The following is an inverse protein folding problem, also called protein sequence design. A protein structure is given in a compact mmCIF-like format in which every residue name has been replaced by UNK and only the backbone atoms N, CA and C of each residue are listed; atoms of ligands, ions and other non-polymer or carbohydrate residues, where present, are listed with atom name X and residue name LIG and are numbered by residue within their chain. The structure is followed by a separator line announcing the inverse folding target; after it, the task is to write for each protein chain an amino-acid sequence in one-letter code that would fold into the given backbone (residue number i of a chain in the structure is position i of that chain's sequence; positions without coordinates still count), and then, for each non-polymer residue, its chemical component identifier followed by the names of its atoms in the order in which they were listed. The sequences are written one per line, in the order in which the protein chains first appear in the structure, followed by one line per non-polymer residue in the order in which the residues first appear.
data_IF_962961328641
#
_entry.id   IF_962961328641
#
_cell.length_a   1.000
_cell.length_b   1.000
_cell.length_c   1.000
_cell.angle_alpha   90.00
_cell.angle_beta   90.00
_cell.angle_gamma   90.00
#
_symmetry.space_group_name_H-M   'P 1'
#
loop_
_entity.id
_entity.type
_entity.pdbx_description
1 polymer ?
#
# COMPACT_ATOMS: atom_id res chain seq x y z
N UNK A 1 -6.99 -25.04 13.12
CA UNK A 1 -5.60 -24.69 12.61
C UNK A 1 -5.70 -25.75 10.86
N UNK A 2 -5.15 -25.28 9.56
CA UNK A 2 -5.42 -25.36 8.87
C UNK A 2 -4.60 -26.97 8.50
N UNK A 3 -5.04 -27.32 7.34
CA UNK A 3 -4.33 -28.69 7.30
C UNK A 3 -2.76 -28.16 6.39
N UNK A 4 -2.08 -29.03 6.58
CA UNK A 4 -0.44 -28.94 5.66
C UNK A 4 -0.78 -28.40 4.30
N UNK A 5 -1.30 -28.89 3.95
CA UNK A 5 -2.10 -28.79 2.32
C UNK A 5 -1.99 -26.81 1.90
N UNK A 6 -2.40 -26.36 2.97
CA UNK A 6 -2.95 -25.09 3.19
C UNK A 6 -2.01 -23.73 3.47
N UNK A 7 -0.62 -24.74 3.28
CA UNK A 7 0.70 -23.65 3.06
C UNK A 7 1.16 -23.29 2.02
N UNK A 8 1.12 -22.15 1.59
CA UNK A 8 2.23 -21.99 0.03
C UNK A 8 3.85 -21.57 0.59
N UNK A 9 4.51 -22.13 0.02
CA UNK A 9 6.20 -21.88 0.54
C UNK A 9 6.61 -21.36 -0.39
N UNK A 10 7.28 -19.79 -0.50
CA UNK A 10 7.89 -19.33 -1.81
C UNK A 10 9.22 -19.12 -1.68
N UNK A 11 9.94 -18.28 -2.57
CA UNK A 11 11.54 -18.04 -2.67
C UNK A 11 11.30 -16.41 -2.20
N UNK A 12 12.28 -16.37 -0.75
CA UNK A 12 12.42 -15.07 -0.24
C UNK A 12 12.90 -13.89 -1.37
N UNK A 13 12.46 -13.14 -1.64
CA UNK A 13 12.58 -12.29 -2.60
C UNK A 13 13.51 -10.81 -1.27
N UNK A 14 15.19 -10.59 -1.71
CA UNK A 14 15.21 -9.77 -0.63
C UNK A 14 15.06 -8.37 -1.20
N UNK A 15 15.07 -7.14 0.01
CA UNK A 15 14.92 -5.62 -0.34
C UNK A 15 13.70 -4.97 0.53
N UNK A 16 13.95 -4.09 0.76
CA UNK A 16 13.27 -3.06 1.83
C UNK A 16 11.79 -2.97 1.22
N UNK A 17 11.06 -1.48 2.01
CA UNK A 17 9.41 -1.54 1.00
C UNK A 17 9.63 -0.67 -0.50
N UNK A 18 11.03 -0.13 -0.61
CA UNK A 18 10.63 0.52 -2.18
C UNK A 18 10.91 -0.19 -2.78
N UNK A 19 10.90 -1.54 -2.83
CA UNK A 19 11.15 -2.27 -3.64
C UNK A 19 10.26 -3.55 -3.94
N UNK A 20 9.12 -3.45 -3.57
CA UNK A 20 7.66 -3.07 -3.91
C UNK A 20 6.69 -2.35 -4.45
N UNK A 21 6.47 -2.93 -5.69
CA UNK A 21 5.87 -2.76 -6.85
C UNK A 21 4.54 -3.31 -6.97
N UNK A 22 3.19 -2.06 -7.10
CA UNK A 22 2.00 -2.90 -7.46
C UNK A 22 1.59 -2.56 -8.97
N UNK A 23 0.94 -3.12 -9.22
CA UNK A 23 -0.43 -2.39 -10.25
C UNK A 23 -1.85 -2.97 -10.51
N UNK A 24 -2.22 -1.73 -10.62
CA UNK A 24 -3.78 -2.03 -10.14
C UNK A 24 -4.29 -2.12 -11.71
N UNK A 25 -4.99 -2.79 -12.31
CA UNK A 25 -6.21 -3.10 -13.57
C UNK A 25 -7.06 -3.59 -13.85
N UNK A 26 -7.85 -2.79 -14.55
CA UNK A 26 -8.97 -3.23 -14.99
C UNK A 26 -9.04 -3.50 -16.49
N UNK A 27 -9.59 -4.64 -16.76
CA UNK A 27 -10.04 -5.30 -17.88
C UNK A 27 -11.44 -5.06 -18.07
N UNK A 28 -12.09 -4.14 -19.26
CA UNK A 28 -13.43 -5.11 -19.22
C UNK A 28 -13.93 -5.81 -19.71
N UNK A 29 -15.22 -5.97 -19.67
CA UNK A 29 -15.89 -7.39 -20.11
C UNK A 29 -16.87 -7.45 -21.25
N UNK A 30 -17.22 -5.72 -21.88
CA UNK A 30 -18.12 -5.58 -23.15
C UNK A 30 -17.31 -5.24 -23.83
N UNK A 31 -15.76 -5.04 -24.13
CA UNK A 31 -14.93 -4.46 -24.94
C UNK A 31 -13.29 -4.57 -24.24
N UNK A 32 -12.75 -4.75 -25.74
CA UNK A 32 -11.35 -4.81 -26.12
C UNK A 32 -10.66 -3.79 -24.99
N UNK A 33 -10.90 -3.40 -24.51
CA UNK A 33 -10.08 -2.52 -23.25
C UNK A 33 -9.26 -2.98 -21.40
N UNK A 34 -8.06 -2.55 -21.68
CA UNK A 34 -7.60 -2.80 -20.29
C UNK A 34 -6.83 -1.54 -19.79
N UNK A 35 -7.17 -1.13 -18.71
CA UNK A 35 -6.53 0.23 -17.96
C UNK A 35 -5.61 -0.22 -17.37
N UNK A 36 -4.53 0.06 -17.04
CA UNK A 36 -3.21 -0.06 -16.13
C UNK A 36 -2.22 0.45 -15.45
N UNK A 37 -2.39 0.86 -14.12
CA UNK A 37 -1.45 1.86 -13.30
C UNK A 37 -0.36 1.07 -12.59
N UNK A 38 0.63 2.01 -12.21
CA UNK A 38 1.69 1.25 -11.60
C UNK A 38 2.37 2.10 -10.31
N UNK A 39 2.41 1.30 -8.95
CA UNK A 39 2.14 1.70 -7.96
C UNK A 39 3.57 1.02 -7.36
N UNK A 40 4.56 2.35 -6.45
CA UNK A 40 5.89 1.58 -5.68
C UNK A 40 5.26 1.87 -4.35
N UNK A 41 5.35 0.84 -3.21
CA UNK A 41 5.45 1.02 -1.77
C UNK A 41 6.33 2.02 -1.26
N UNK A 42 5.94 2.90 -0.98
CA UNK A 42 7.31 3.91 0.24
C UNK A 42 7.63 3.71 1.36
N UNK A 43 6.28 3.11 2.09
CA UNK A 43 6.38 2.52 3.47
C UNK A 43 4.90 1.66 3.40
N UNK A 44 5.53 0.49 4.82
CA UNK A 44 4.54 -0.29 4.60
C UNK A 44 3.99 -0.27 6.23
N UNK A 45 2.86 -0.55 6.87
CA UNK A 45 2.46 -0.40 7.91
C UNK A 45 3.75 -0.95 9.24
N UNK A 46 4.39 -2.40 9.07
CA UNK A 46 5.40 -3.31 9.32
C UNK A 46 6.58 -3.45 8.44
N UNK A 47 7.60 -3.88 8.79
CA UNK A 47 8.59 -4.09 7.90
C UNK A 47 8.46 -5.40 6.98
N UNK A 48 9.22 -5.34 5.74
CA UNK A 48 8.97 -6.54 4.96
C UNK A 48 7.71 -7.05 4.35
N UNK A 49 6.17 -6.44 5.20
CA UNK A 49 5.06 -7.34 5.32
C UNK A 49 4.25 -5.94 5.96
N UNK A 50 2.79 -6.09 5.38
CA UNK A 50 1.62 -5.46 5.48
C UNK A 50 1.28 -4.26 4.50
N UNK A 51 0.19 -4.05 4.82
CA UNK A 51 -0.15 -2.71 3.88
C UNK A 51 0.49 -1.39 3.80
N UNK A 52 0.23 -0.64 3.05
CA UNK A 52 0.60 0.27 2.22
C UNK A 52 0.38 1.02 3.26
N UNK A 53 0.97 2.21 3.91
CA UNK A 53 1.09 3.41 4.82
C UNK A 53 1.71 4.67 4.17
N UNK A 54 2.19 4.27 3.28
CA UNK A 54 2.47 5.68 2.02
C UNK A 54 2.93 4.90 0.34
N UNK A 55 2.06 4.89 -0.23
CA UNK A 55 2.51 5.00 -1.99
C UNK A 55 2.87 5.62 -2.58
N UNK A 56 3.41 5.17 -3.89
CA UNK A 56 2.98 6.56 -4.94
C UNK A 56 3.06 6.11 -6.44
N UNK A 57 2.37 6.69 -6.90
CA UNK A 57 1.91 6.61 -8.39
C UNK A 57 3.66 6.77 -9.09
N UNK A 58 3.96 5.80 -9.73
CA UNK A 58 5.14 5.47 -11.01
C UNK A 58 5.35 5.18 -12.32
N UNK A 59 6.53 5.73 -12.77
CA UNK A 59 6.19 4.96 -14.50
C UNK A 59 6.72 3.69 -14.08
N UNK A 60 6.40 2.56 -14.28
CA UNK A 60 6.58 1.39 -14.51
C UNK A 60 6.17 0.99 -15.16
N UNK A 61 6.83 0.72 -16.66
CA UNK A 61 6.73 -0.15 -18.11
C UNK A 61 6.55 -1.12 -17.95
N UNK A 62 7.73 -1.96 -17.10
CA UNK A 62 7.56 -3.50 -17.03
C UNK A 62 7.21 -4.30 -16.32
N UNK A 63 6.69 -3.38 -15.51
CA UNK A 63 5.25 -4.06 -14.28
C UNK A 63 4.11 -4.11 -15.01
N UNK A 64 3.92 -2.46 -15.65
CA UNK A 64 2.62 -3.05 -16.67
C UNK A 64 2.63 -3.97 -17.58
N UNK A 65 3.56 -4.03 -18.13
CA UNK A 65 3.41 -5.44 -19.20
C UNK A 65 3.09 -6.62 -18.73
N UNK A 66 3.89 -6.96 -17.36
CA UNK A 66 4.03 -8.43 -16.96
C UNK A 66 2.51 -8.49 -16.64
N UNK A 67 2.06 -7.87 -15.78
CA UNK A 67 0.42 -7.40 -15.47
C UNK A 67 -0.61 -7.97 -16.69
N UNK A 68 -0.27 -6.70 -17.66
CA UNK A 68 -1.41 -7.37 -19.05
C UNK A 68 -1.11 -8.72 -19.76
N UNK A 69 -0.53 -9.58 -19.58
CA UNK A 69 0.65 -10.67 -19.88
C UNK A 69 0.36 -11.15 -18.98
N UNK A 70 -0.25 -11.40 -17.55
CA UNK A 70 -1.40 -11.79 -16.41
C UNK A 70 -2.57 -12.12 -16.81
N UNK A 71 -2.86 -11.20 -17.21
CA UNK A 71 -4.66 -10.91 -17.08
C UNK A 71 -4.65 -11.75 -18.41
N UNK A 72 -4.43 -11.32 -19.39
CA UNK A 72 -4.55 -11.75 -20.92
C UNK A 72 -4.43 -13.49 -20.95
N UNK A 73 -3.45 -14.18 -20.14
CA UNK A 73 -2.76 -15.09 -20.26
C UNK A 73 -4.06 -15.89 -19.41
N UNK A 74 -4.86 -15.91 -18.38
CA UNK A 74 -5.83 -15.88 -17.80
C UNK A 74 -7.44 -15.36 -17.76
N UNK A 75 -7.46 -15.17 -19.05
CA UNK A 75 -8.46 -14.25 -19.33
C UNK A 75 -9.72 -13.34 -18.60
N UNK A 76 -8.69 -13.01 -18.08
CA UNK A 76 -9.03 -12.81 -16.47
C UNK A 76 -9.90 -11.01 -16.63
N UNK A 77 -11.07 -10.63 -16.55
CA UNK A 77 -11.83 -9.63 -16.13
C UNK A 77 -12.34 -8.94 -15.02
N UNK A 78 -12.26 -7.90 -15.14
CA UNK A 78 -12.36 -6.53 -14.17
C UNK A 78 -11.42 -6.55 -13.43
N UNK A 79 -11.54 -5.86 -12.33
CA UNK A 79 -10.76 -5.08 -11.60
C UNK A 79 -9.51 -6.13 -10.38
N UNK A 80 -8.13 -5.68 -10.66
CA UNK A 80 -7.41 -6.91 -10.11
C UNK A 80 -5.85 -5.95 -9.64
N UNK A 81 -5.37 -6.39 -8.29
CA UNK A 81 -4.31 -5.91 -7.85
C UNK A 81 -3.46 -6.81 -8.16
N UNK A 82 -1.74 -6.70 -8.90
CA UNK A 82 -1.05 -7.35 -8.70
C UNK A 82 0.31 -7.08 -7.82
N UNK A 83 0.95 -7.50 -7.09
CA UNK A 83 2.49 -7.42 -6.33
C UNK A 83 3.58 -8.17 -6.81
N UNK A 84 4.49 -6.92 -7.31
CA UNK A 84 5.68 -7.54 -7.18
C UNK A 84 6.60 -7.43 -6.59
N UNK A 85 7.94 -7.57 -6.55
CA UNK A 85 9.40 -7.76 -5.50
C UNK A 85 9.92 -7.10 -6.95
N UNK A 86 10.84 -5.98 -7.09
CA UNK A 86 12.22 -5.99 -7.32
C UNK A 86 13.48 -6.45 -6.49
N UNK A 87 14.09 -7.18 -7.65
CA UNK A 87 14.76 -8.04 -6.50
C UNK A 87 16.63 -6.46 -6.66
N UNK A 88 17.04 -6.63 -5.91
CA UNK A 88 18.20 -5.78 -5.79
C UNK A 88 19.43 -6.44 -6.21
N UNK A 89 19.48 -7.47 -6.50
CA UNK A 89 20.44 -8.63 -7.20
C UNK A 89 20.93 -8.70 -8.65
N UNK A 90 19.30 -8.74 -9.00
CA UNK A 90 20.09 -8.23 -10.36
C UNK A 90 18.68 -7.55 -11.29
N UNK A 91 18.26 -6.51 -10.64
CA UNK A 91 17.15 -5.66 -11.17
C UNK A 91 15.87 -6.05 -11.71
N UNK A 92 15.36 -7.33 -11.71
CA UNK A 92 14.09 -8.06 -12.16
C UNK A 92 13.10 -7.83 -10.93
N UNK A 93 12.13 -8.09 -11.77
CA UNK A 93 10.42 -7.86 -11.14
C UNK A 93 10.30 -9.30 -10.64
N UNK A 94 9.84 -9.94 -9.33
CA UNK A 94 9.21 -11.00 -9.83
C UNK A 94 8.01 -11.01 -8.83
N UNK A 95 7.01 -11.48 -9.35
CA UNK A 95 5.88 -11.46 -9.34
C UNK A 95 5.52 -12.23 -7.60
N UNK A 96 4.92 -11.81 -6.86
CA UNK A 96 4.62 -12.20 -5.51
C UNK A 96 3.16 -12.45 -5.19
N UNK A 97 1.79 -11.69 -5.45
CA UNK A 97 0.35 -12.15 -5.49
C UNK A 97 0.35 -11.43 -6.27
N UNK A 98 -1.18 -11.95 -6.87
CA UNK A 98 -2.43 -11.20 -7.32
C UNK A 98 -3.48 -11.25 -5.99
N UNK A 99 -4.52 -10.23 -6.13
CA UNK A 99 -5.92 -9.64 -5.51
C UNK A 99 -6.93 -9.31 -6.25
N UNK A 100 -7.90 -10.46 -7.20
CA UNK A 100 -9.19 -10.29 -8.01
C UNK A 100 -10.02 -9.12 -6.95
N UNK A 101 -9.21 -8.01 -6.60
CA UNK A 101 -10.00 -7.30 -5.68
C UNK A 101 -9.10 -5.32 -6.04
N UNK A 102 -9.91 -4.33 -5.85
CA UNK A 102 -8.77 -3.15 -5.57
C UNK A 102 -8.53 -3.20 -4.18
N UNK A 103 -6.65 -2.62 -4.41
CA UNK A 103 -5.90 -3.08 -3.11
C UNK A 103 -6.61 -1.81 -2.26
N UNK A 104 -6.01 -2.03 -0.69
CA UNK A 104 -6.51 -0.41 -0.07
C UNK A 104 -6.40 0.99 -0.48
N UNK A 105 -5.14 1.06 -1.01
CA UNK A 105 -4.92 2.10 -1.45
C UNK A 105 -4.91 2.27 -2.66
N UNK A 106 -6.70 2.16 -4.02
CA UNK A 106 -6.72 2.22 -4.79
C UNK A 106 -6.85 3.74 -5.62
N UNK A 107 -7.52 4.37 -4.35
CA UNK A 107 -7.69 5.91 -4.67
C UNK A 107 -6.49 6.83 -5.31
N UNK A 108 -5.42 6.15 -4.92
CA UNK A 108 -3.77 6.74 -5.66
C UNK A 108 -4.24 6.54 -7.14
N UNK A 109 -4.94 6.05 -7.85
CA UNK A 109 -5.14 5.90 -9.19
C UNK A 109 -5.85 6.81 -9.67
N UNK A 110 -6.37 7.52 -8.77
CA UNK A 110 -7.47 8.59 -9.60
C UNK A 110 -6.75 9.71 -10.39
N UNK A 111 -5.63 9.99 -9.56
CA UNK A 111 -4.62 11.01 -9.77
C UNK A 111 -3.77 10.18 -11.36
N UNK A 112 -3.98 9.50 -11.49
CA UNK A 112 -3.80 8.70 -13.19
C UNK A 112 -5.03 8.71 -13.65
N UNK A 113 -6.37 9.56 -13.56
CA UNK A 113 -7.24 9.25 -14.42
C UNK A 113 -7.86 7.49 -14.61
N UNK A 114 -7.45 6.81 -13.09
CA UNK A 114 -7.54 5.14 -13.49
C UNK A 114 -8.58 5.58 -11.71
N UNK A 115 -10.02 5.12 -11.79
CA UNK A 115 -10.97 4.89 -10.80
C UNK A 115 -11.79 3.39 -11.49
N UNK A 116 -11.17 2.31 -10.83
CA UNK A 116 -11.71 0.61 -11.18
C UNK A 116 -12.89 0.65 -11.09
N UNK A 117 -13.55 0.92 -10.14
CA UNK A 117 -15.45 1.38 -9.57
C UNK A 117 -16.13 2.16 -10.76
N UNK A 118 -15.31 2.79 -11.10
CA UNK A 118 -15.94 3.78 -12.15
C UNK A 118 -16.07 2.97 -13.73
N UNK A 119 -14.72 2.42 -13.93
CA UNK A 119 -14.59 1.48 -14.48
C UNK A 119 -15.52 0.54 -14.60
N UNK A 120 -16.11 -0.03 -13.72
CA UNK A 120 -16.86 -1.29 -13.78
C UNK A 120 -18.14 -0.88 -13.43
N UNK A 121 -18.50 0.11 -13.43
CA UNK A 121 -19.72 1.18 -13.67
C UNK A 121 -20.58 0.97 -15.59
N UNK A 122 -18.89 1.80 -15.71
CA UNK A 122 -19.29 2.55 -17.29
C UNK A 122 -19.16 0.79 -17.83
N UNK A 123 -18.38 -0.48 -17.92
CA UNK A 123 -18.60 -1.12 -18.14
C UNK A 123 -20.11 -2.48 -18.38
N UNK A 124 -21.05 -1.70 -17.36
CA UNK A 124 -21.91 -2.46 -17.49
C UNK A 124 -23.12 -1.57 -17.97
N UNK A 125 -22.84 -0.23 -18.02
CA UNK A 125 -24.19 0.83 -18.01
C UNK A 125 -23.79 1.47 -19.01
N UNK A 126 -22.59 1.95 -19.81
CA UNK A 126 -22.40 2.76 -21.26
C UNK A 126 -20.72 2.78 -21.12
N UNK A 127 -20.35 1.26 -22.07
CA UNK A 127 -19.52 1.08 -22.28
C UNK A 127 -18.65 1.77 -22.91
N UNK A 128 -19.32 2.78 -23.96
CA UNK A 128 -18.47 3.67 -25.11
C UNK A 128 -17.99 5.03 -23.75
N UNK A 129 -18.29 5.03 -22.79
CA UNK A 129 -17.31 6.10 -22.46
C UNK A 129 -15.80 5.38 -21.63
N UNK A 130 -15.89 4.25 -22.03
CA UNK A 130 -14.50 3.43 -21.60
C UNK A 130 -13.66 3.88 -22.82
N UNK A 131 -14.19 4.50 -24.00
CA UNK A 131 -13.23 4.33 -25.34
C UNK A 131 -12.46 5.95 -25.30
N UNK A 132 -13.09 7.18 -24.09
CA UNK A 132 -12.70 8.61 -24.12
C UNK A 132 -11.96 8.41 -22.64
N UNK A 133 -11.12 7.15 -22.07
CA UNK A 133 -10.18 7.24 -21.02
C UNK A 133 -9.26 7.17 -21.49
N UNK A 134 -8.17 8.01 -21.03
CA UNK A 134 -6.62 8.66 -20.95
C UNK A 134 -6.00 8.58 -19.70
N UNK A 135 -5.20 7.40 -19.62
CA UNK A 135 -4.13 7.16 -18.36
C UNK A 135 -2.95 7.81 -18.40
N UNK A 136 -2.46 8.63 -16.94
CA UNK A 136 -1.46 9.11 -17.00
C UNK A 136 -0.63 8.62 -16.41
N UNK A 137 0.45 8.18 -16.79
CA UNK A 137 1.43 7.17 -16.34
C UNK A 137 2.42 7.82 -15.22
N UNK A 138 2.99 8.96 -15.71
CA UNK A 138 3.66 9.85 -14.41
C UNK A 138 3.11 10.72 -13.86
N UNK A 139 3.03 9.98 -12.92
CA UNK A 139 2.31 11.58 -11.73
C UNK A 139 3.57 11.59 -10.81
N UNK A 140 4.22 10.97 -10.42
CA UNK A 140 5.14 10.94 -9.24
C UNK A 140 4.26 11.66 -7.50
N UNK A 141 2.83 11.24 -8.04
CA UNK A 141 2.20 11.59 -6.72
C UNK A 141 2.05 10.52 -5.59
N UNK A 142 2.12 11.10 -4.18
CA UNK A 142 1.90 10.48 -2.84
C UNK A 142 0.54 10.20 -2.71
N UNK A 143 0.37 8.93 -2.22
CA UNK A 143 -1.12 8.77 -1.16
C UNK A 143 -0.41 8.13 0.16
N UNK A 144 -0.89 8.75 1.48
CA UNK A 144 -0.86 9.06 2.71
C UNK A 144 -1.84 8.65 3.19
N UNK A 145 -1.77 7.02 4.32
CA UNK A 145 -2.37 6.62 5.32
C UNK A 145 -1.86 7.41 6.48
N UNK A 146 -2.35 8.58 7.09
CA UNK A 146 -1.53 9.02 8.23
C UNK A 146 -1.70 8.51 9.22
N UNK A 147 -3.01 8.20 9.61
CA UNK A 147 -3.36 6.92 10.91
C UNK A 147 -1.72 5.76 11.03
N UNK A 148 -1.55 5.39 10.07
CA UNK A 148 -0.86 3.91 9.93
C UNK A 148 0.70 4.16 10.07
N UNK A 149 1.23 5.36 8.88
CA UNK A 149 2.46 5.80 8.86
C UNK A 149 3.16 6.71 9.67
N UNK A 150 2.37 7.47 10.68
CA UNK A 150 1.95 7.79 11.73
C UNK A 150 2.97 6.57 13.26
N UNK A 151 1.61 5.20 13.34
CA UNK A 151 2.39 4.51 14.00
C UNK A 151 3.62 3.61 13.56
N UNK A 152 3.99 4.03 12.32
CA UNK A 152 5.08 2.64 11.54
C UNK A 152 6.25 4.36 12.40
N UNK A 153 6.54 5.32 12.02
CA UNK A 153 6.95 6.07 12.54
C UNK A 153 7.44 6.23 13.72
N UNK A 154 6.39 6.09 14.78
CA UNK A 154 6.52 5.98 16.09
C UNK A 154 7.20 4.14 16.98
N UNK A 155 7.23 3.54 15.78
CA UNK A 155 7.51 2.18 16.31
C UNK A 155 9.13 1.92 15.51
N UNK A 156 9.53 3.09 14.50
CA UNK A 156 11.18 3.36 14.11
C UNK A 156 11.50 4.73 14.14
N UNK A 157 11.93 5.19 15.18
CA UNK A 157 12.17 6.81 16.00
C UNK A 157 13.31 6.81 14.16
N UNK A 158 14.46 6.07 14.05
CA UNK A 158 15.27 6.21 13.50
C UNK A 158 14.82 6.57 11.42
N UNK A 159 13.79 6.12 11.67
CA UNK A 159 13.12 6.33 10.31
C UNK A 159 12.51 7.77 10.05
N UNK A 160 11.33 8.10 11.14
CA UNK A 160 11.22 9.46 11.26
C UNK A 160 12.35 10.53 11.86
N UNK A 161 13.88 10.12 11.84
CA UNK A 161 14.22 11.40 12.16
C UNK A 161 15.03 11.67 10.57
N UNK A 162 14.85 11.02 9.65
CA UNK A 162 15.32 11.18 8.31
C UNK A 162 14.90 11.66 7.30
N UNK A 163 15.04 12.86 6.76
CA UNK A 163 14.78 14.59 6.29
C UNK A 163 13.86 13.76 5.01
N UNK A 164 14.32 12.60 4.43
CA UNK A 164 13.40 12.44 2.96
C UNK A 164 12.18 11.05 3.62
N UNK A 165 12.05 11.02 4.71
CA UNK A 165 10.22 10.41 5.12
C UNK A 165 9.76 11.00 5.25
N UNK A 166 10.10 12.29 5.70
CA UNK A 166 8.47 13.75 5.09
C UNK A 166 8.23 14.23 3.94
N UNK A 167 9.58 13.97 2.80
CA UNK A 167 9.02 14.62 1.84
C UNK A 167 7.70 14.20 1.24
N UNK A 168 7.29 12.90 1.57
CA UNK A 168 6.16 12.51 0.82
C UNK A 168 4.68 13.28 1.27
N UNK A 169 4.86 13.98 2.35
CA UNK A 169 4.05 14.51 3.56
C UNK A 169 3.81 16.54 2.43
N UNK A 170 4.83 16.58 2.07
CA UNK A 170 5.15 17.79 1.22
C UNK A 170 4.94 17.50 -0.41
N UNK A 171 4.76 16.54 -0.51
CA UNK A 171 3.74 15.94 -1.93
C UNK A 171 2.74 15.06 -2.51
N UNK A 172 1.95 14.73 -0.78
CA UNK A 172 0.87 14.12 -0.94
C UNK A 172 0.14 15.13 -1.99
N UNK A 173 -1.10 14.14 -2.85
CA UNK A 173 -1.88 14.79 -3.54
C UNK A 173 -3.19 14.03 -2.84
N UNK A 174 -3.04 12.62 -2.48
CA UNK A 174 -4.07 11.92 -1.95
C UNK A 174 -3.85 11.65 -0.39
N UNK A 175 -4.73 11.68 0.17
CA UNK A 175 -4.89 10.94 1.64
C UNK A 175 -5.78 10.05 1.53
N UNK A 176 -5.85 9.00 2.72
CA UNK A 176 -6.51 7.69 2.21
C UNK A 176 -7.79 8.01 3.20
N UNK A 177 -7.63 9.02 4.31
CA UNK A 177 -9.10 8.93 4.70
C UNK A 177 -9.99 10.17 4.84
N UNK A 178 -8.65 11.73 4.71
CA UNK A 178 -9.18 12.80 4.70
C UNK A 178 -9.84 13.46 3.67
N UNK A 179 -11.04 13.78 3.85
CA UNK A 179 -11.91 15.01 2.62
C UNK A 179 -12.15 15.92 3.10
N UNK A 180 -12.86 17.09 2.41
CA UNK A 180 -12.99 18.26 3.09
C UNK A 180 -14.02 18.19 2.99
N UNK A 181 -15.22 17.42 1.92
CA UNK A 181 -16.82 17.48 2.28
C UNK A 181 -17.14 16.68 3.08
N UNK A 182 -16.01 15.37 4.19
CA UNK A 182 -16.70 14.86 4.93
C UNK A 182 -15.16 14.76 6.20
N UNK A 183 -15.03 15.64 6.60
CA UNK A 183 -13.92 15.48 7.90
C UNK A 183 -14.12 14.16 8.75
N UNK A 184 -15.40 13.53 9.07
CA UNK A 184 -15.69 13.19 10.65
C UNK A 184 -14.75 11.73 10.29
N UNK A 185 -14.15 11.13 9.36
CA UNK A 185 -13.88 9.62 9.78
C UNK A 185 -12.20 10.36 10.12
N UNK A 186 -11.78 11.05 9.49
CA UNK A 186 -10.45 11.56 9.37
C UNK A 186 -10.30 11.95 10.78
N UNK A 187 -11.24 12.49 11.55
CA UNK A 187 -10.82 13.07 12.99
C UNK A 187 -11.17 11.91 13.91
N UNK A 188 -12.29 10.86 13.46
CA UNK A 188 -12.44 9.25 14.44
C UNK A 188 -11.13 8.90 14.15
N UNK A 189 -10.29 8.57 13.03
CA UNK A 189 -9.11 7.88 13.02
C UNK A 189 -7.82 8.61 13.72
N UNK A 190 -7.60 10.02 13.99
CA UNK A 190 -6.75 10.51 14.72
C UNK A 190 -7.04 10.52 15.90
N UNK A 191 -8.37 10.58 16.54
CA UNK A 191 -8.75 9.73 18.30
C UNK A 191 -8.37 8.47 18.58
N UNK A 192 -8.81 7.65 17.39
CA UNK A 192 -7.99 6.34 17.55
C UNK A 192 -6.18 6.04 17.77
N UNK A 193 -5.73 7.11 17.02
CA UNK A 193 -4.13 7.28 16.78
C UNK A 193 -3.68 7.74 18.48
N UNK A 194 -4.38 8.78 18.64
CA UNK A 194 -4.30 9.54 19.96
C UNK A 194 -4.19 8.26 20.93
N UNK A 195 -5.62 7.57 21.13
CA UNK A 195 -5.05 6.69 22.41
C UNK A 195 -4.45 5.51 22.21
N UNK A 196 -3.98 4.89 20.44
CA UNK A 196 -3.30 3.89 20.67
C UNK A 196 -2.04 4.74 21.04
N UNK A 197 -1.12 5.74 20.80
CA UNK A 197 -0.01 6.49 21.71
C UNK A 197 -0.06 6.38 22.89
N UNK A 198 -1.21 7.10 23.96
CA UNK A 198 -1.43 6.68 25.13
C UNK A 198 -1.39 5.31 25.43
N UNK A 199 -1.96 4.54 24.88
CA UNK A 199 -1.74 3.20 25.37
C UNK A 199 -0.75 2.79 25.85
N UNK A 200 0.95 3.07 25.02
CA UNK A 200 1.81 2.59 24.02
C UNK A 200 2.80 2.83 25.14
N UNK A 201 2.69 4.60 25.42
CA UNK A 201 3.21 5.06 26.23
C UNK A 201 3.21 4.44 27.62
N UNK A 202 2.08 3.44 28.15
CA UNK A 202 1.44 3.64 29.32
C UNK A 202 2.27 2.38 29.68
N UNK A 203 2.21 1.54 27.88
CA UNK A 203 2.63 -0.11 28.42
C UNK A 203 4.14 0.38 28.60
N UNK A 204 5.06 1.52 27.59
CA UNK A 204 6.28 1.19 28.19
C UNK A 204 6.57 1.92 29.19
N UNK A 205 6.21 2.69 30.25
CA UNK A 205 6.72 3.20 31.34
C UNK A 205 6.27 2.09 32.55
N UNK A 206 5.28 1.24 32.29
CA UNK A 206 4.82 -0.20 33.31
C UNK A 206 6.30 -1.36 32.70
N UNK A 207 6.78 -1.01 31.43
CA UNK A 207 7.82 -2.43 31.45
C UNK A 207 9.27 -1.53 31.85
N UNK A 208 9.30 -0.24 31.30
CA UNK A 208 10.45 0.20 32.55
C UNK A 208 10.56 0.37 34.28
N UNK A 209 9.23 0.77 35.00
CA UNK A 209 9.04 -0.05 36.40
C UNK A 209 9.85 -1.27 36.64
N UNK A 210 9.13 -2.31 35.73
CA UNK A 210 9.72 -3.73 35.90
C UNK A 210 11.29 -4.01 35.54
N UNK A 211 11.24 -3.72 34.71
CA UNK A 211 12.90 -3.56 34.43
C UNK A 211 13.96 -2.65 35.95
N UNK A 212 12.95 -1.99 36.12
CA UNK A 212 13.92 -1.41 37.15
C UNK A 212 14.06 -2.26 38.56
N UNK A 213 12.51 -2.22 39.23
CA UNK A 213 12.43 -2.97 40.13
C UNK A 213 13.05 -4.38 40.25
N UNK A 214 13.88 -5.02 39.22
CA UNK A 214 14.18 -6.32 38.90
C UNK A 214 15.24 -6.29 39.24
N UNK A 215 16.10 -4.99 39.01
CA UNK A 215 17.58 -4.89 38.65
C UNK A 215 17.94 -4.29 39.95
N UNK A 216 16.96 -3.67 41.07
CA UNK A 216 17.03 -3.58 42.61
C UNK A 216 17.12 -4.40 43.33
N UNK A 217 16.12 -5.56 43.11
CA UNK A 217 16.44 -6.76 43.81
C UNK A 217 17.85 -7.55 43.22
N UNK A 218 18.10 -7.80 42.71
CA UNK A 218 19.19 -8.41 42.07
C UNK A 218 20.31 -7.60 42.23
N UNK A 219 20.39 -6.57 42.95
CA UNK A 219 21.52 -5.78 43.64
C UNK A 219 21.38 -5.82 45.15
N UNK A 220 20.46 -6.93 46.03
CA UNK A 220 19.93 -6.80 47.18
C UNK A 220 20.54 -8.08 47.81
N UNK A 221 20.43 -9.32 47.02
CA UNK A 221 21.13 -10.57 47.21
C UNK A 221 22.99 -10.81 46.98
#
# INVERSE_FOLDING_TARGET
MGSPADVLVQEYIDGDDSCHFGSVCYRARSRNACFVVSTRKVRQTTLEAGIVAVGRLVDAPEVRQMTLRLVERLDYRGVIHVEFKRSPRDGKYYFIEWNARPPYFHSIGWRAAFDGAYFAYCDHIAPEDLDSVRLRHDSGHYWINLHEDLKRLAKSPQLALRPSTWRPYLQAKEWAVFALDDPRPWLRSMQQLAAWLWQSLGRAARKGMRRGNAALGARGA
#
